data_IF_592603480711
#
_entry.id   IF_592603480711
#
_cell.length_a   1.000
_cell.length_b   1.000
_cell.length_c   1.000
_cell.angle_alpha   90.00
_cell.angle_beta   90.00
_cell.angle_gamma   90.00
#
_symmetry.space_group_name_H-M   'P 1'
#
loop_
_entity.id
_entity.type
_entity.pdbx_description
1 polymer ?
#
# COMPACT_ATOMS: atom_id res chain seq x y z
N UNK A 1 12.01 -13.53 1.23
CA UNK A 1 11.12 -13.75 2.34
C UNK A 1 11.93 -14.59 3.33
N UNK A 2 11.57 -13.84 4.21
CA UNK A 2 12.43 -14.39 5.65
C UNK A 2 11.34 -14.43 7.22
N UNK A 3 11.24 -15.90 7.72
CA UNK A 3 10.70 -16.17 8.68
C UNK A 3 11.40 -17.17 9.96
N UNK A 4 11.30 -16.79 10.95
CA UNK A 4 12.48 -17.53 12.16
C UNK A 4 11.46 -18.72 12.48
N UNK A 5 10.72 -18.97 11.55
CA UNK A 5 10.35 -20.35 11.78
C UNK A 5 10.55 -20.96 10.58
N UNK A 6 11.93 -21.90 10.58
CA UNK A 6 12.27 -22.93 9.43
C UNK A 6 10.61 -23.85 8.35
N UNK A 7 9.80 -24.44 9.71
CA UNK A 7 8.74 -24.77 8.73
C UNK A 7 7.77 -24.48 8.15
N UNK A 8 7.38 -22.80 8.55
CA UNK A 8 6.89 -21.94 8.00
C UNK A 8 7.43 -21.90 6.55
N UNK A 9 8.48 -21.66 6.39
CA UNK A 9 9.53 -21.04 5.43
C UNK A 9 9.21 -22.49 4.02
N UNK A 10 9.41 -23.46 5.11
CA UNK A 10 9.43 -24.54 4.12
C UNK A 10 8.08 -25.52 3.15
N UNK A 11 6.92 -24.58 4.14
CA UNK A 11 5.73 -24.88 3.49
C UNK A 11 4.89 -23.78 2.35
N UNK A 12 5.83 -22.67 2.45
CA UNK A 12 5.80 -21.54 1.28
C UNK A 12 5.31 -21.82 -0.45
N UNK A 13 6.38 -22.77 -0.44
CA UNK A 13 6.14 -23.02 -2.50
C UNK A 13 5.21 -23.83 -2.32
N UNK A 14 4.93 -25.09 -1.54
CA UNK A 14 3.56 -25.68 -1.42
C UNK A 14 2.06 -25.25 -1.24
N UNK A 15 2.34 -23.99 -0.83
CA UNK A 15 1.21 -23.11 -0.55
C UNK A 15 1.09 -22.12 -1.88
N UNK A 16 1.93 -21.71 -2.71
CA UNK A 16 1.99 -20.85 -3.61
C UNK A 16 1.50 -21.82 -4.70
N UNK A 17 1.51 -23.18 -4.50
CA UNK A 17 1.55 -23.90 -5.49
C UNK A 17 -0.21 -24.12 -5.71
N UNK A 18 -0.60 -24.35 -4.42
CA UNK A 18 -2.32 -24.67 -4.14
C UNK A 18 -2.73 -23.44 -4.57
N UNK A 19 -2.50 -22.21 -4.09
CA UNK A 19 -3.55 -20.81 -4.75
C UNK A 19 -2.77 -20.72 -5.96
N UNK A 20 -2.15 -21.11 -6.80
CA UNK A 20 -1.77 -20.68 -8.03
C UNK A 20 -2.79 -21.72 -9.07
N UNK A 21 -3.11 -23.13 -8.31
CA UNK A 21 -4.08 -23.79 -9.13
C UNK A 21 -5.24 -23.15 -8.90
N UNK A 22 -5.54 -23.05 -7.71
CA UNK A 22 -7.15 -22.39 -7.57
C UNK A 22 -7.67 -21.02 -8.20
N UNK A 23 -6.39 -20.36 -8.30
CA UNK A 23 -6.09 -18.84 -9.06
C UNK A 23 -6.37 -19.01 -10.49
N UNK A 24 -5.69 -20.06 -11.14
CA UNK A 24 -6.03 -20.72 -12.45
C UNK A 24 -7.48 -20.90 -12.71
N UNK A 25 -7.52 -22.25 -11.88
CA UNK A 25 -9.12 -22.56 -11.94
C UNK A 25 -10.14 -21.39 -12.29
N UNK A 26 -10.30 -20.66 -11.23
CA UNK A 26 -10.66 -19.37 -11.37
C UNK A 26 -10.75 -18.56 -12.43
N UNK A 27 -10.43 -18.38 -13.43
CA UNK A 27 -9.67 -17.48 -14.08
C UNK A 27 -8.80 -16.65 -14.17
N UNK A 28 -8.07 -16.15 -12.94
CA UNK A 28 -7.33 -15.09 -12.20
C UNK A 28 -6.05 -14.69 -12.75
N UNK A 29 -5.72 -15.72 -13.13
CA UNK A 29 -4.21 -16.37 -14.13
C UNK A 29 -4.35 -17.06 -15.44
N UNK A 30 -3.86 -16.10 -16.27
CA UNK A 30 -3.82 -16.69 -17.50
C UNK A 30 -2.75 -17.86 -18.11
N UNK A 31 -1.67 -17.09 -17.42
CA UNK A 31 -0.35 -18.27 -17.74
C UNK A 31 0.11 -18.63 -16.59
N UNK A 32 0.63 -19.54 -16.62
CA UNK A 32 1.74 -20.53 -16.42
C UNK A 32 2.84 -19.77 -15.08
N UNK A 33 3.35 -18.86 -15.60
CA UNK A 33 4.45 -18.11 -15.28
C UNK A 33 4.15 -17.41 -14.75
N UNK A 34 4.75 -17.64 -12.82
CA UNK A 34 4.49 -16.75 -11.85
C UNK A 34 5.34 -15.18 -12.38
N UNK A 35 5.50 -13.82 -12.41
CA UNK A 35 6.06 -13.22 -12.66
C UNK A 35 6.81 -12.75 -11.71
N UNK A 36 8.02 -13.37 -11.47
CA UNK A 36 8.88 -12.79 -10.59
C UNK A 36 9.41 -14.41 -9.80
N UNK A 37 10.81 -14.16 -8.44
CA UNK A 37 11.42 -15.37 -8.00
C UNK A 37 10.91 -14.89 -6.60
N UNK A 38 10.07 -15.90 -6.06
CA UNK A 38 10.49 -16.17 -4.48
C UNK A 38 11.33 -16.60 -3.75
N UNK A 39 12.28 -15.92 -3.04
CA UNK A 39 13.15 -16.66 -2.22
C UNK A 39 13.18 -16.79 -0.87
N UNK A 40 13.11 -17.93 -0.26
CA UNK A 40 12.61 -18.40 1.32
C UNK A 40 14.74 -18.10 1.96
N UNK A 41 15.03 -17.01 2.50
CA UNK A 41 15.87 -16.79 3.33
C UNK A 41 15.94 -17.00 5.00
N UNK A 42 17.02 -17.44 5.22
CA UNK A 42 17.43 -17.86 6.87
C UNK A 42 17.67 -16.33 7.96
N UNK A 43 18.80 -15.24 6.95
CA UNK A 43 19.07 -14.24 7.48
C UNK A 43 18.32 -13.01 7.25
N UNK A 44 17.76 -11.93 8.07
CA UNK A 44 17.00 -11.42 8.00
C UNK A 44 17.47 -10.08 7.57
N UNK A 45 19.62 -10.04 7.84
CA UNK A 45 20.14 -8.77 7.06
C UNK A 45 20.46 -8.88 5.48
N UNK A 46 20.71 -10.32 5.15
CA UNK A 46 19.94 -10.62 3.60
C UNK A 46 18.85 -10.10 2.93
N UNK A 47 18.16 -10.74 3.89
CA UNK A 47 16.68 -10.33 3.15
C UNK A 47 16.30 -9.05 2.74
N UNK A 48 16.86 -8.22 3.51
CA UNK A 48 16.44 -6.53 3.45
C UNK A 48 17.00 -5.96 3.00
N UNK A 49 18.46 -6.39 2.97
CA UNK A 49 19.72 -5.34 2.35
C UNK A 49 19.34 -4.87 1.08
N UNK A 50 18.10 -5.24 -0.10
CA UNK A 50 18.54 -5.03 -1.09
C UNK A 50 17.07 -4.17 -1.61
N UNK A 51 16.12 -4.64 -0.15
CA UNK A 51 14.80 -4.72 -0.71
C UNK A 51 14.10 -2.85 -0.78
N UNK A 52 13.19 -2.62 -1.63
CA UNK A 52 12.59 -1.39 -1.90
C UNK A 52 11.35 -1.02 -1.31
N UNK A 53 10.82 -2.36 -0.96
CA UNK A 53 9.67 -2.52 -0.03
C UNK A 53 9.95 -3.43 0.78
N UNK A 54 9.61 -3.50 2.01
CA UNK A 54 9.54 -4.46 2.86
C UNK A 54 8.22 -4.76 4.15
N UNK A 55 7.59 -5.53 3.48
CA UNK A 55 6.07 -5.95 4.36
C UNK A 55 6.37 -7.20 5.54
N UNK A 56 6.26 -6.06 6.91
CA UNK A 56 6.33 -7.19 8.48
C UNK A 56 4.93 -7.31 8.65
N UNK A 57 4.52 -8.60 8.76
CA UNK A 57 3.63 -9.63 8.89
C UNK A 57 3.76 -10.34 10.45
N UNK A 58 4.66 -10.23 11.64
CA UNK A 58 4.47 -11.30 12.48
C UNK A 58 3.45 -10.23 13.36
N UNK A 59 3.52 -11.42 14.44
CA UNK A 59 2.30 -12.02 15.67
C UNK A 59 2.10 -9.85 15.63
N UNK A 60 1.00 -9.65 16.33
CA UNK A 60 0.36 -8.62 17.01
C UNK A 60 0.52 -8.26 18.24
N UNK A 61 2.21 -8.23 18.27
CA UNK A 61 2.85 -7.60 19.91
C UNK A 61 3.83 -6.27 19.57
N UNK A 62 3.73 -5.29 20.13
CA UNK A 62 4.30 -4.34 19.90
C UNK A 62 5.71 -4.02 20.12
N UNK A 63 6.43 -4.54 21.40
CA UNK A 63 8.02 -4.81 21.71
C UNK A 63 7.99 -5.52 20.53
N UNK A 64 7.85 -6.70 19.71
CA UNK A 64 8.48 -7.12 18.42
C UNK A 64 8.13 -6.47 17.38
N UNK A 65 7.35 -6.01 17.13
CA UNK A 65 7.30 -5.22 15.88
C UNK A 65 8.21 -4.08 16.03
N UNK A 66 8.25 -2.91 17.45
CA UNK A 66 9.45 -2.38 17.95
C UNK A 66 10.58 -2.42 17.59
N UNK A 67 10.85 -3.71 17.84
CA UNK A 67 12.78 -4.07 17.70
C UNK A 67 12.88 -4.70 16.16
N UNK A 68 11.92 -5.01 15.67
CA UNK A 68 12.08 -5.75 14.20
C UNK A 68 11.71 -3.97 13.60
N UNK A 69 10.97 -3.22 13.69
CA UNK A 69 11.60 -1.97 12.61
C UNK A 69 12.61 -1.08 13.09
N UNK A 70 13.12 -1.45 14.57
CA UNK A 70 14.39 -0.56 14.34
C UNK A 70 15.68 -1.34 13.86
N UNK A 71 15.35 -2.76 13.97
CA UNK A 71 16.50 -3.99 13.69
C UNK A 71 16.25 -3.29 11.81
N UNK A 72 15.33 -3.83 10.81
CA UNK A 72 14.99 -3.28 9.83
C UNK A 72 15.40 -1.95 9.23
N UNK A 73 15.13 -0.80 10.32
CA UNK A 73 15.67 0.19 9.53
C UNK A 73 17.19 0.49 9.42
N UNK A 74 17.92 -0.21 10.18
CA UNK A 74 18.77 0.05 10.15
C UNK A 74 19.99 -1.10 8.94
N UNK A 75 19.60 -2.28 8.79
CA UNK A 75 19.56 -3.16 7.80
C UNK A 75 19.51 -2.71 6.11
N UNK A 76 18.12 -2.19 6.15
CA UNK A 76 18.14 -2.19 4.73
C UNK A 76 18.39 -0.61 3.94
N UNK A 77 18.35 -0.64 2.80
CA UNK A 77 18.30 0.47 2.16
C UNK A 77 17.59 1.87 2.21
N UNK A 78 18.25 3.15 2.51
CA UNK A 78 17.98 4.89 3.13
C UNK A 78 16.24 4.77 2.85
N UNK A 79 16.33 4.28 1.16
CA UNK A 79 15.17 4.56 0.74
C UNK A 79 13.99 3.89 0.67
N UNK A 80 14.55 2.75 1.12
CA UNK A 80 13.29 1.48 1.36
C UNK A 80 12.48 2.10 2.11
N UNK A 81 10.80 1.03 1.68
CA UNK A 81 9.51 2.13 2.40
C UNK A 81 9.47 0.77 3.46
N UNK A 82 9.06 0.70 4.42
CA UNK A 82 8.61 -0.37 5.76
C UNK A 82 7.80 -0.42 6.33
N UNK A 83 6.43 -1.44 6.00
CA UNK A 83 5.51 -1.23 6.15
C UNK A 83 4.98 -2.61 7.83
N UNK A 84 3.85 -2.46 8.14
CA UNK A 84 3.22 -3.08 9.14
C UNK A 84 1.85 -3.72 8.44
N UNK A 85 1.80 -5.10 8.59
CA UNK A 85 0.53 -5.37 8.16
C UNK A 85 -0.30 -5.39 9.87
N UNK A 86 -0.19 -4.65 11.04
CA UNK A 86 -0.67 -4.59 12.29
C UNK A 86 -2.34 -4.21 11.99
N UNK A 87 -2.93 -4.65 12.35
CA UNK A 87 -4.73 -4.67 12.58
C UNK A 87 -4.91 -3.44 13.64
N UNK A 88 -4.37 -3.33 14.99
CA UNK A 88 -4.88 -2.54 15.85
C UNK A 88 -3.35 -1.65 16.40
N UNK A 89 -2.62 -2.47 16.37
CA UNK A 89 -1.10 -1.53 16.87
C UNK A 89 -0.65 -0.05 16.13
N UNK A 90 -0.48 1.09 16.60
CA UNK A 90 -0.34 2.31 15.85
C UNK A 90 1.02 2.26 15.65
N UNK A 91 1.34 2.28 14.28
CA UNK A 91 2.36 2.62 12.99
C UNK A 91 3.21 3.61 13.73
N UNK A 92 2.88 4.96 14.82
CA UNK A 92 3.59 5.55 15.39
C UNK A 92 4.50 5.32 16.49
N UNK A 93 3.94 3.86 17.42
CA UNK A 93 4.18 3.10 18.54
C UNK A 93 5.26 2.14 17.91
N UNK A 94 5.10 1.67 16.61
CA UNK A 94 5.78 0.55 16.51
C UNK A 94 7.27 1.13 15.57
N UNK A 95 7.25 2.25 14.92
CA UNK A 95 8.05 3.15 14.34
C UNK A 95 8.87 4.36 15.39
N UNK A 96 8.77 3.76 16.31
CA UNK A 96 9.09 4.88 17.39
C UNK A 96 10.79 4.85 17.72
N UNK A 97 11.41 3.97 17.31
CA UNK A 97 13.45 3.83 17.47
C UNK A 97 13.48 3.51 15.84
N UNK A 98 12.69 3.53 14.76
CA UNK A 98 13.24 3.12 13.55
C UNK A 98 13.86 4.40 13.09
N UNK A 99 15.06 3.90 12.57
CA UNK A 99 15.82 5.19 11.52
C UNK A 99 14.62 6.06 9.89
N UNK A 100 15.08 7.26 10.44
CA UNK A 100 14.20 7.77 9.21
C UNK A 100 12.77 6.88 9.30
N UNK A 101 11.53 7.51 10.14
CA UNK A 101 10.01 7.22 10.40
C UNK A 101 9.56 7.51 9.51
N UNK A 102 9.95 8.50 9.04
CA UNK A 102 8.98 9.36 7.36
C UNK A 102 8.98 8.38 6.21
N UNK A 103 9.78 7.01 6.15
CA UNK A 103 9.51 5.87 5.29
C UNK A 103 8.77 4.84 5.63
N UNK A 104 8.45 4.99 7.24
CA UNK A 104 7.24 3.74 8.05
C UNK A 104 5.94 4.11 7.96
N UNK A 105 5.48 3.19 7.50
CA UNK A 105 3.65 2.71 7.31
C UNK A 105 2.81 1.80 7.26
N UNK A 106 1.56 2.07 7.93
CA UNK A 106 0.73 0.68 7.91
C UNK A 106 0.49 0.56 6.40
N UNK A 107 0.66 -0.72 6.34
CA UNK A 107 -0.38 -1.13 5.01
C UNK A 107 -0.54 -3.03 5.41
N UNK A 108 -2.30 -2.92 5.07
CA UNK A 108 -3.01 -3.93 5.57
C UNK A 108 -3.48 -4.43 3.86
N UNK A 109 -3.44 -5.51 3.81
CA UNK A 109 -4.26 -6.31 2.79
C UNK A 109 -5.24 -6.99 3.31
N UNK A 110 -6.86 -6.71 2.39
CA UNK A 110 -7.90 -7.56 2.95
C UNK A 110 -8.00 -8.53 2.12
N UNK A 111 -8.36 -9.87 2.92
CA UNK A 111 -8.32 -10.72 2.91
C UNK A 111 -9.99 -11.45 2.24
N UNK A 112 -10.07 -12.04 1.19
CA UNK A 112 -9.16 -12.92 0.66
C UNK A 112 -8.37 -11.82 -0.36
N UNK A 113 -6.81 -12.09 -0.48
CA UNK A 113 -6.03 -10.64 -1.03
C UNK A 113 -6.36 -10.90 -2.30
N UNK A 114 -6.06 -12.01 -3.12
CA UNK A 114 -6.32 -12.04 -4.87
C UNK A 114 -7.37 -11.59 -4.79
N UNK A 115 -8.52 -11.42 -4.28
CA UNK A 115 -10.17 -11.01 -4.79
C UNK A 115 -10.61 -9.27 -4.63
N UNK A 116 -9.95 -9.01 -3.48
CA UNK A 116 -10.07 -7.93 -2.82
C UNK A 116 -9.12 -6.88 -3.04
N UNK A 117 -9.44 -5.97 -4.24
CA UNK A 117 -8.57 -5.19 -4.35
C UNK A 117 -8.33 -3.49 -3.83
N UNK A 118 -9.03 -3.41 -2.37
CA UNK A 118 -8.68 -2.49 -1.65
C UNK A 118 -7.59 -2.72 -0.92
N UNK A 119 -6.34 -2.04 -0.19
CA UNK A 119 -5.53 -2.22 0.49
C UNK A 119 -5.84 -0.72 1.75
N UNK A 120 -5.91 -0.79 2.74
CA UNK A 120 -5.73 -0.39 3.87
C UNK A 120 -4.33 0.46 3.72
N UNK A 121 -4.22 1.46 4.05
CA UNK A 121 -3.15 2.84 4.25
C UNK A 121 -3.42 3.46 5.59
N UNK A 122 -2.37 2.87 6.64
CA UNK A 122 -2.13 4.15 7.55
C UNK A 122 -1.06 4.96 8.01
N UNK A 123 -1.09 6.35 7.60
CA UNK A 123 -0.01 7.03 7.79
C UNK A 123 0.41 7.22 8.45
N UNK A 124 1.36 7.14 9.66
CA UNK A 124 2.12 7.67 10.66
C UNK A 124 2.49 8.88 10.78
N UNK A 125 2.64 9.86 11.73
CA UNK A 125 2.98 10.89 12.02
C UNK A 125 3.75 11.76 11.39
N UNK A 126 4.74 10.85 10.58
CA UNK A 126 6.05 11.20 9.93
C UNK A 126 6.09 10.72 8.77
N UNK A 127 5.17 9.71 8.40
CA UNK A 127 4.95 9.39 6.98
C UNK A 127 5.01 10.21 5.99
N UNK A 128 6.01 10.07 4.87
CA UNK A 128 5.98 11.62 4.05
C UNK A 128 5.36 11.33 2.98
N UNK A 129 4.69 12.79 2.36
CA UNK A 129 3.64 12.36 1.09
C UNK A 129 4.78 11.34 0.25
N UNK A 130 6.12 11.44 -0.55
CA UNK A 130 6.51 11.08 -1.54
C UNK A 130 6.22 9.19 -1.43
N UNK A 131 6.68 8.89 0.24
CA UNK A 131 6.11 7.46 0.51
C UNK A 131 5.25 6.78 0.28
N UNK A 132 4.29 7.83 0.54
CA UNK A 132 2.44 7.08 0.32
C UNK A 132 2.36 7.17 -1.27
N UNK A 133 2.96 8.25 -1.91
CA UNK A 133 2.97 8.36 -3.56
C UNK A 133 3.70 7.31 -4.36
N UNK A 134 4.56 6.53 -3.52
CA UNK A 134 5.20 5.59 -4.18
C UNK A 134 4.53 3.71 -4.01
N UNK A 135 4.00 4.24 -2.59
CA UNK A 135 2.98 3.25 -2.36
C UNK A 135 2.26 3.15 -3.25
N UNK A 136 1.58 4.21 -3.72
CA UNK A 136 0.03 4.01 -4.46
C UNK A 136 0.26 3.72 -5.68
N UNK A 137 1.51 4.18 -6.45
CA UNK A 137 1.87 3.42 -7.77
C UNK A 137 2.47 2.01 -7.66
N UNK A 138 3.15 1.41 -7.02
CA UNK A 138 3.21 0.12 -6.36
C UNK A 138 2.06 -0.40 -6.88
N UNK A 139 1.19 0.00 -6.02
CA UNK A 139 -0.18 -1.23 -5.65
C UNK A 139 -0.70 -0.85 -6.85
N UNK A 140 -1.33 0.35 -7.67
CA UNK A 140 -1.87 0.08 -8.59
C UNK A 140 -1.38 -0.57 -9.67
N UNK A 141 0.05 -0.53 -9.81
CA UNK A 141 0.51 -1.82 -10.60
C UNK A 141 0.19 -3.19 -10.95
N UNK A 142 -0.45 -3.44 -9.15
CA UNK A 142 -0.53 -4.76 -8.97
C UNK A 142 -2.17 -4.64 -9.37
N UNK A 143 -2.43 -3.50 -9.93
CA UNK A 143 -4.32 -3.58 -9.96
C UNK A 143 -4.87 -3.54 -8.46
N UNK A 144 -4.37 -2.87 -7.46
CA UNK A 144 -4.79 -2.51 -6.08
C UNK A 144 -5.25 -1.17 -5.59
N UNK A 145 -6.12 -0.91 -4.83
CA UNK A 145 -6.91 0.33 -4.85
C UNK A 145 -6.35 0.70 -3.54
N UNK A 146 -5.99 1.57 -2.95
CA UNK A 146 -5.78 2.14 -2.05
C UNK A 146 -6.63 2.96 -1.05
N UNK A 147 -6.32 2.95 -0.09
CA UNK A 147 -7.57 3.60 1.09
C UNK A 147 -7.06 3.97 2.41
N UNK A 148 -7.19 4.84 2.63
CA UNK A 148 -6.92 5.58 4.10
C UNK A 148 -7.65 5.52 5.04
N UNK A 149 -7.35 4.48 6.01
CA UNK A 149 -8.26 4.10 7.58
C UNK A 149 -8.63 5.31 7.99
N UNK A 150 -9.59 5.49 8.14
CA UNK A 150 -10.85 6.42 8.45
C UNK A 150 -11.21 6.20 10.20
N UNK A 151 -10.37 6.70 11.17
CA UNK A 151 -10.68 6.50 12.53
C UNK A 151 -9.76 5.32 13.24
N UNK A 152 -10.69 4.84 14.42
CA UNK A 152 -9.44 4.01 15.10
C UNK A 152 -9.65 2.53 14.56
N UNK A 153 -11.10 2.42 14.23
CA UNK A 153 -11.11 1.09 13.83
C UNK A 153 -10.17 0.37 12.50
N UNK A 154 -10.47 -0.66 12.05
CA UNK A 154 -9.44 -1.32 11.06
C UNK A 154 -10.90 -1.88 9.88
N UNK A 155 -10.73 -1.58 9.18
CA UNK A 155 -11.45 -1.56 7.96
C UNK A 155 -12.11 -3.40 8.12
N UNK A 156 -13.02 -5.12 8.83
CA UNK A 156 -13.32 -5.67 8.78
C UNK A 156 -13.99 -6.23 7.65
N UNK A 157 -14.19 -7.08 6.54
CA UNK A 157 -15.00 -7.11 6.10
C UNK A 157 -15.70 -8.97 6.80
N UNK A 158 -17.14 -8.77 7.12
CA UNK A 158 -18.16 -9.63 6.78
C UNK A 158 -17.85 -10.89 5.82
N UNK A 159 -17.91 -12.10 6.10
CA UNK A 159 -18.16 -13.56 5.16
C UNK A 159 -18.89 -12.77 3.92
N UNK A 160 -19.76 -12.08 3.68
CA UNK A 160 -21.11 -11.78 3.01
C UNK A 160 -20.24 -11.00 2.30
N UNK A 161 -19.86 -9.90 2.89
CA UNK A 161 -19.31 -8.72 1.92
C UNK A 161 -17.60 -9.62 1.20
N UNK A 162 -16.78 -10.41 1.79
CA UNK A 162 -15.68 -10.85 1.12
C UNK A 162 -16.20 -12.07 -0.49
N UNK A 163 -17.77 -12.49 0.16
CA UNK A 163 -17.78 -13.21 -1.09
C UNK A 163 -18.58 -12.37 -2.12
N UNK A 164 -19.52 -11.21 -1.74
CA UNK A 164 -19.59 -10.38 -2.94
C UNK A 164 -18.72 -9.75 -3.76
N UNK A 165 -17.59 -9.40 -2.94
CA UNK A 165 -16.16 -8.43 -3.70
C UNK A 165 -15.90 -9.82 -4.42
N UNK A 166 -15.28 -10.74 -4.31
CA UNK A 166 -14.93 -11.89 -4.72
C UNK A 166 -16.02 -12.55 -6.19
N UNK A 167 -16.86 -12.38 -5.80
CA UNK A 167 -18.23 -12.66 -7.03
C UNK A 167 -18.45 -11.14 -8.13
N UNK A 168 -17.93 -10.02 -7.88
CA UNK A 168 -18.18 -9.15 -8.44
C UNK A 168 -16.64 -9.34 -9.45
N UNK A 169 -15.41 -9.67 -8.39
CA UNK A 169 -13.81 -9.95 -9.17
C UNK A 169 -14.43 -10.67 -10.43
N UNK A 170 -14.48 -11.76 -10.17
CA UNK A 170 -14.91 -12.73 -10.75
C UNK A 170 -15.88 -12.46 -12.50
N UNK A 171 -16.46 -11.52 -12.25
CA UNK A 171 -17.78 -11.40 -13.20
C UNK A 171 -16.78 -9.98 -13.83
N UNK A 172 -16.33 -9.10 -13.54
CA UNK A 172 -15.41 -8.23 -14.22
C UNK A 172 -14.40 -9.10 -14.96
N UNK A 173 -13.88 -10.20 -14.31
CA UNK A 173 -13.09 -10.78 -15.61
C UNK A 173 -13.64 -11.45 -16.27
N UNK A 174 -14.85 -12.26 -16.44
CA UNK A 174 -15.50 -13.23 -17.30
C UNK A 174 -16.17 -12.26 -18.11
N UNK A 175 -16.73 -10.98 -17.89
CA UNK A 175 -17.00 -9.83 -18.79
C UNK A 175 -16.22 -9.27 -19.61
N UNK A 176 -14.93 -9.28 -19.00
CA UNK A 176 -13.53 -8.54 -20.12
C UNK A 176 -13.23 -9.83 -21.62
N UNK A 177 -14.00 -10.04 -22.36
CA UNK A 177 -13.79 -10.47 -23.61
C UNK A 177 -11.82 -10.50 -23.67
N UNK A 178 -11.14 -11.04 -23.08
CA UNK A 178 -9.66 -10.81 -23.02
C UNK A 178 -9.18 -11.32 -21.55
N UNK A 179 -9.31 -12.83 -21.30
CA UNK A 179 -8.92 -12.64 -20.00
C UNK A 179 -7.16 -12.82 -19.67
N UNK A 180 -6.47 -11.52 -19.50
CA UNK A 180 -5.54 -11.62 -19.05
C UNK A 180 -4.72 -9.78 -18.85
N UNK A 181 -6.01 -9.63 -18.60
CA UNK A 181 -5.62 -7.74 -18.93
C UNK A 181 -4.86 -7.10 -17.22
N UNK A 182 -4.36 -8.02 -16.25
CA UNK A 182 -3.91 -7.45 -15.05
C UNK A 182 -2.69 -7.77 -14.65
N UNK A 183 -2.25 -8.95 -15.37
CA UNK A 183 -0.56 -9.48 -15.09
C UNK A 183 0.58 -9.78 -16.36
N UNK A 184 0.14 -8.67 -17.37
CA UNK A 184 0.29 -8.67 -19.09
C UNK A 184 0.80 -7.34 -19.08
N UNK A 185 0.70 -6.75 -18.45
CA UNK A 185 1.49 -5.19 -18.02
C UNK A 185 3.04 -5.27 -17.32
N UNK A 186 3.68 -6.39 -17.66
CA UNK A 186 5.24 -6.79 -17.47
C UNK A 186 5.25 -5.30 -17.31
N UNK A 187 6.15 -5.16 -15.62
CA UNK A 187 6.58 -4.01 -14.91
C UNK A 187 8.23 -4.20 -15.38
N UNK A 188 8.70 -3.27 -16.81
CA UNK A 188 9.84 -3.24 -17.09
C UNK A 188 10.74 -3.02 -15.87
N UNK A 189 11.48 -3.92 -15.44
CA UNK A 189 12.77 -3.65 -14.99
C UNK A 189 12.95 -2.51 -14.56
N UNK A 190 12.82 -1.96 -13.58
CA UNK A 190 13.36 -1.05 -12.51
C UNK A 190 14.60 -0.97 -12.75
N UNK A 191 15.56 -0.19 -13.12
CA UNK A 191 16.77 0.07 -13.54
C UNK A 191 17.46 -0.90 -14.46
N UNK A 192 17.62 -0.15 -15.48
CA UNK A 192 18.88 -0.25 -16.15
C UNK A 192 19.83 1.32 -15.87
N UNK A 193 21.07 0.46 -15.32
CA UNK A 193 22.02 2.26 -14.67
C UNK A 193 22.15 2.62 -16.40
N UNK A 194 22.03 3.98 -16.77
CA UNK A 194 22.08 4.70 -17.57
C UNK A 194 22.62 5.80 -17.58
N UNK A 195 23.54 6.58 -17.11
CA UNK A 195 23.85 7.72 -16.88
C UNK A 195 23.90 8.80 -18.01
N UNK A 196 22.83 9.22 -18.03
CA UNK A 196 22.73 10.59 -19.23
C UNK A 196 22.38 11.77 -19.03
N UNK A 197 22.91 12.90 -18.63
CA UNK A 197 23.29 14.31 -18.20
C UNK A 197 21.79 14.97 -19.17
N UNK A 198 20.72 15.49 -18.50
CA UNK A 198 19.95 16.01 -19.47
C UNK A 198 20.29 16.95 -20.52
N UNK A 199 20.51 17.23 -21.57
CA UNK A 199 20.91 17.83 -22.66
C UNK A 199 19.33 18.65 -22.75
N UNK A 200 19.07 20.07 -22.47
CA UNK A 200 18.31 20.95 -22.93
C UNK A 200 17.78 20.83 -24.43
N UNK A 201 16.64 20.55 -25.09
CA UNK A 201 15.85 20.81 -25.76
C UNK A 201 14.81 19.17 -25.92
N UNK A 202 13.85 19.53 -24.85
CA UNK A 202 12.36 19.07 -25.31
C UNK A 202 10.91 19.52 -24.19
N UNK A 203 10.67 20.81 -24.78
CA UNK A 203 9.24 21.29 -24.65
C UNK A 203 8.37 20.68 -25.57
N UNK A 204 7.53 20.08 -24.93
CA UNK A 204 6.50 19.29 -25.18
C UNK A 204 5.75 17.81 -24.56
N UNK A 205 6.22 17.96 -23.42
CA UNK A 205 5.08 16.98 -23.08
C UNK A 205 4.30 17.32 -22.26
N UNK A 206 3.25 17.03 -21.85
CA UNK A 206 1.62 17.15 -20.95
C UNK A 206 2.49 16.27 -19.59
N UNK A 207 3.04 17.53 -19.01
CA UNK A 207 2.80 17.06 -17.38
C UNK A 207 1.95 16.44 -17.07
N UNK A 208 2.00 15.66 -16.09
CA UNK A 208 0.73 14.37 -15.17
C UNK A 208 0.74 15.29 -13.87
N UNK A 209 0.15 16.80 -14.76
CA UNK A 209 -0.38 17.48 -13.42
C UNK A 209 -1.76 17.15 -12.27
N UNK A 210 -2.46 16.61 -13.32
CA UNK A 210 -3.94 16.16 -12.49
C UNK A 210 -4.00 15.19 -11.79
N UNK A 211 -3.16 14.20 -11.87
CA UNK A 211 -3.19 12.72 -10.34
C UNK A 211 -3.12 13.48 -9.40
N UNK A 212 -2.14 14.35 -9.02
CA UNK A 212 -2.03 15.05 -7.40
C UNK A 212 -3.09 15.59 -7.22
N UNK A 213 -3.92 15.73 -7.90
CA UNK A 213 -4.91 17.03 -7.16
C UNK A 213 -6.00 15.20 -6.60
N UNK A 214 -6.32 14.08 -6.78
CA UNK A 214 -7.21 13.45 -6.53
C UNK A 214 -7.13 12.90 -4.99
N UNK A 215 -8.86 13.81 -4.32
CA UNK A 215 -9.15 12.85 -2.99
C UNK A 215 -8.59 11.60 -2.16
N UNK A 216 -7.94 11.92 -1.77
CA UNK A 216 -6.74 10.50 -0.61
C UNK A 216 -8.18 9.63 -0.49
N UNK A 217 -9.50 10.01 0.17
CA UNK A 217 -10.84 9.17 0.36
C UNK A 217 -11.58 8.33 -0.57
N UNK A 218 -11.74 9.01 -1.40
CA UNK A 218 -13.10 8.62 -2.70
C UNK A 218 -12.21 9.09 -3.75
N UNK A 219 -11.29 9.37 -4.15
CA UNK A 219 -10.14 9.58 -5.48
C UNK A 219 -10.94 10.04 -6.56
N UNK A 220 -12.20 10.03 -6.61
CA UNK A 220 -12.85 10.85 -7.30
C UNK A 220 -13.12 12.14 -7.97
N UNK A 221 -12.22 13.10 -6.92
CA UNK A 221 -12.60 14.37 -6.79
C UNK A 221 -11.60 15.31 -6.41
N UNK A 222 -10.77 16.46 -6.84
CA UNK A 222 -9.97 17.04 -6.94
C UNK A 222 -10.10 17.26 -5.09
N UNK A 223 -8.82 17.66 -4.58
CA UNK A 223 -8.79 18.01 -3.27
C UNK A 223 -8.95 19.74 -3.38
N UNK A 224 -9.81 19.68 -2.52
CA UNK A 224 -10.18 21.24 -2.29
C UNK A 224 -10.84 21.13 -0.69
N UNK A 225 -10.07 20.37 0.05
CA UNK A 225 -10.48 20.31 1.84
C UNK A 225 -9.05 20.56 2.32
N UNK A 226 -9.26 21.85 2.94
CA UNK A 226 -8.27 21.49 4.40
C UNK A 226 -8.53 22.00 5.69
N UNK A 227 -7.87 20.47 6.25
CA UNK A 227 -8.21 19.97 7.61
C UNK A 227 -7.29 21.07 8.71
N UNK A 228 -8.36 21.68 9.51
CA UNK A 228 -8.02 22.37 10.64
C UNK A 228 -7.47 21.69 12.22
N UNK A 229 -6.47 21.69 12.99
CA UNK A 229 -5.42 22.52 12.74
C UNK A 229 -4.54 21.92 12.15
N UNK A 230 -4.39 21.21 10.95
CA UNK A 230 -3.18 20.04 10.75
C UNK A 230 -2.82 20.77 9.41
N UNK A 231 -3.54 21.67 8.93
CA UNK A 231 -3.65 22.38 7.26
C UNK A 231 -3.18 21.02 6.34
N UNK A 232 -3.61 19.73 6.43
CA UNK A 232 -3.51 18.99 5.26
C UNK A 232 -4.45 18.88 4.66
N UNK A 233 -4.22 19.16 2.69
CA UNK A 233 -4.99 19.12 1.50
C UNK A 233 -5.23 17.85 1.16
N UNK A 234 -5.84 16.90 1.85
CA UNK A 234 -5.74 15.51 0.78
C UNK A 234 -7.19 15.04 0.79
N UNK A 235 -8.11 15.70 1.30
CA UNK A 235 -9.62 15.29 0.71
C UNK A 235 -10.50 16.60 0.13
N UNK A 236 -11.21 16.13 -0.63
CA UNK A 236 -12.16 16.56 -1.63
C UNK A 236 -12.98 17.36 0.05
N UNK A 237 -13.89 18.19 -0.10
CA UNK A 237 -14.63 18.85 0.58
C UNK A 237 -15.97 17.94 1.16
N UNK A 238 -16.31 17.57 0.87
CA UNK A 238 -17.25 16.41 0.63
C UNK A 238 -16.96 15.21 1.98
N UNK A 239 -15.31 14.70 1.42
CA UNK A 239 -14.58 14.02 2.19
C UNK A 239 -14.30 14.51 3.74
N UNK A 240 -13.54 15.43 3.83
CA UNK A 240 -13.30 16.31 5.10
C UNK A 240 -14.29 16.68 5.79
N UNK A 241 -15.58 17.16 5.39
CA UNK A 241 -16.86 17.47 5.81
C UNK A 241 -17.60 15.89 6.70
N UNK A 242 -16.82 15.13 6.13
CA UNK A 242 -17.65 13.82 6.23
C UNK A 242 -16.48 13.21 8.14
N UNK A 243 -15.11 13.26 7.29
CA UNK A 243 -14.65 12.85 8.52
C UNK A 243 -14.78 13.44 9.84
N UNK A 244 -14.95 15.14 9.61
CA UNK A 244 -15.41 15.85 10.86
C UNK A 244 -16.35 15.46 11.51
N UNK A 245 -17.89 15.43 10.64
CA UNK A 245 -18.77 14.90 11.45
C UNK A 245 -18.96 13.67 11.98
N UNK A 246 -17.93 12.80 12.00
CA UNK A 246 -17.72 11.56 12.45
C UNK A 246 -16.60 11.62 13.90
N UNK A 247 -16.03 12.86 13.73
CA UNK A 247 -14.80 13.21 14.42
C UNK A 247 -13.91 11.83 14.46
N UNK A 248 -13.63 11.83 12.93
CA UNK A 248 -12.41 11.51 12.79
C UNK A 248 -10.76 12.06 12.25
N UNK A 249 -9.88 11.83 12.58
CA UNK A 249 -8.51 12.70 12.64
C UNK A 249 -8.24 12.69 11.66
N UNK A 250 -7.00 13.77 10.69
CA UNK A 250 -6.42 13.54 9.96
C UNK A 250 -5.86 12.56 9.48
N UNK A 251 -6.49 11.67 8.11
CA UNK A 251 -5.62 10.65 7.64
C UNK A 251 -3.95 10.68 7.31
N UNK A 252 -3.47 11.81 7.45
CA UNK A 252 -2.15 11.67 7.13
C UNK A 252 -1.56 12.20 8.60
N UNK A 253 -1.94 12.95 9.62
CA UNK A 253 -1.12 13.33 11.12
C UNK A 253 -1.79 13.03 12.02
N UNK A 254 -2.97 12.41 11.80
CA UNK A 254 -3.88 12.10 12.88
C UNK A 254 -4.05 12.98 13.97
N UNK A 255 -4.29 13.99 13.77
CA UNK A 255 -4.71 15.54 14.24
C UNK A 255 -6.15 15.75 14.61
N UNK A 256 -6.89 15.97 15.41
CA UNK A 256 -8.46 15.89 15.45
C UNK A 256 -8.97 16.68 14.50
N UNK A 257 -9.82 16.92 13.74
CA UNK A 257 -10.55 17.73 12.81
C UNK A 257 -11.56 18.65 13.58
N UNK A 258 -10.98 19.70 14.00
CA UNK A 258 -11.76 20.63 14.42
C UNK A 258 -12.79 21.09 13.38
N UNK A 259 -12.27 21.86 12.33
CA UNK A 259 -13.12 22.21 11.47
C UNK A 259 -12.58 21.86 9.89
N UNK A 260 -13.06 22.29 8.55
CA UNK A 260 -12.40 21.83 7.06
C UNK A 260 -13.25 23.64 6.75
N UNK A 261 -11.88 23.35 6.09
CA UNK A 261 -12.09 24.88 4.76
C UNK A 261 -12.32 24.59 3.41
N UNK A 262 -12.88 24.53 2.70
CA UNK A 262 -13.06 24.70 1.21
C UNK A 262 -11.77 25.49 0.58
N UNK A 263 -11.16 24.99 -0.26
CA UNK A 263 -10.44 26.14 -0.76
C UNK A 263 -10.46 25.98 -2.10
N UNK A 264 -10.93 26.78 -3.27
CA UNK A 264 -11.36 27.31 -4.45
C UNK A 264 -9.86 27.47 -5.20
N UNK A 265 -9.82 26.94 -6.25
CA UNK A 265 -8.79 27.12 -7.28
C UNK A 265 -9.06 28.02 -8.03
N UNK A 266 -8.55 29.33 -8.31
CA UNK A 266 -8.89 30.56 -9.15
C UNK A 266 -7.93 29.91 -11.16
#
# INVERSE_FOLDING_TARGET
>A
MFDSNKDALNKVFSRLQEDRKLLKKEGLMAHDNFLGQVLCMSLLEETVNDAEFILEAISENLEAKKDMFERISHLCKENAIICTNSLYLDIHQISEHANRQERCLGLRFLFPVYYIPEVEVIAGRFTSTNVIERVRVWLERMGKTMFFRSGHHPLILTEEQREERKNARLKQITNSSGGALYMEKAVPPLFHKGNRTPSRDDEDSILPADMDRECAICMARVRDCLLNPCHHMVTCYKCGTLLQQRHDSCPICRTDIVNTVRVFYS
#
